data_IF_781765488940
#
_entry.id   IF_781765488940
#
_cell.length_a   1.000
_cell.length_b   1.000
_cell.length_c   1.000
_cell.angle_alpha   90.00
_cell.angle_beta   90.00
_cell.angle_gamma   90.00
#
_symmetry.space_group_name_H-M   'P 1'
#
loop_
_entity.id
_entity.type
_entity.pdbx_description
1 polymer ?
#
# COMPACT_ATOMS: atom_id res chain seq x y z
N UNK A 1 3.67 -9.37 -12.17
CA UNK A 1 3.27 -7.50 -12.38
C UNK A 1 2.44 -7.37 -13.15
N UNK A 2 3.01 -7.91 -14.62
CA UNK A 2 2.67 -7.34 -15.74
C UNK A 2 1.05 -7.53 -16.24
N UNK A 3 1.24 -9.40 -16.00
CA UNK A 3 -0.62 -9.30 -16.12
C UNK A 3 -1.37 -9.21 -15.05
N UNK A 4 -1.02 -8.82 -14.19
CA UNK A 4 -1.72 -8.11 -13.22
C UNK A 4 -2.20 -6.60 -13.52
N UNK A 5 -0.86 -5.72 -13.77
CA UNK A 5 -1.57 -4.65 -14.57
C UNK A 5 -2.01 -4.41 -15.64
N UNK A 6 -2.00 -5.15 -16.89
CA UNK A 6 -3.06 -5.62 -17.85
C UNK A 6 -4.23 -5.96 -17.52
N UNK A 7 -4.49 -6.95 -16.59
CA UNK A 7 -6.26 -6.87 -16.29
C UNK A 7 -6.22 -5.89 -15.57
N UNK A 8 -5.21 -5.26 -14.49
CA UNK A 8 -6.17 -4.16 -13.83
C UNK A 8 -6.84 -2.82 -14.99
N UNK A 9 -5.70 -2.63 -15.63
CA UNK A 9 -6.05 -1.54 -16.68
C UNK A 9 -7.15 -1.75 -17.98
N UNK A 10 -6.73 -3.36 -18.53
CA UNK A 10 -7.02 -3.55 -19.92
C UNK A 10 -8.96 -3.98 -19.55
N UNK A 11 -9.26 -4.49 -18.62
CA UNK A 11 -10.60 -4.83 -18.43
C UNK A 11 -11.75 -3.43 -18.43
N UNK A 12 -10.82 -2.53 -17.75
CA UNK A 12 -12.29 -1.58 -17.58
C UNK A 12 -12.22 -0.62 -19.30
N UNK A 13 -10.99 -1.18 -20.22
CA UNK A 13 -11.68 -0.64 -21.01
C UNK A 13 -12.09 -1.55 -22.43
N UNK A 14 -12.75 -2.27 -21.99
CA UNK A 14 -13.25 -3.50 -22.13
C UNK A 14 -15.23 -3.09 -22.20
N UNK A 15 -15.21 -2.15 -21.38
CA UNK A 15 -16.72 -1.73 -21.34
C UNK A 15 -17.21 -0.78 -22.10
N UNK A 16 -18.03 -1.28 -23.22
CA UNK A 16 -18.77 -0.13 -24.15
C UNK A 16 -18.93 1.32 -23.40
N UNK A 17 -19.06 2.07 -24.31
CA UNK A 17 -18.85 3.47 -23.69
C UNK A 17 -20.47 4.12 -23.85
N UNK A 18 -21.43 3.12 -23.96
CA UNK A 18 -22.79 3.42 -24.07
C UNK A 18 -23.84 3.05 -23.12
N UNK A 19 -22.91 2.54 -21.78
CA UNK A 19 -23.38 2.25 -20.35
C UNK A 19 -22.46 2.93 -19.49
N UNK A 20 -22.64 3.99 -19.21
CA UNK A 20 -21.67 5.03 -17.89
C UNK A 20 -21.65 4.01 -16.79
N UNK A 21 -23.08 3.98 -16.25
CA UNK A 21 -23.42 3.38 -14.68
C UNK A 21 -23.01 2.14 -14.62
N UNK A 22 -22.84 1.44 -16.12
CA UNK A 22 -23.01 -0.02 -15.83
C UNK A 22 -20.93 -0.25 -15.80
N UNK A 23 -20.61 0.53 -16.42
CA UNK A 23 -19.29 1.44 -16.00
C UNK A 23 -18.72 1.52 -14.78
N UNK A 24 -19.34 2.60 -13.63
CA UNK A 24 -18.77 2.85 -12.28
C UNK A 24 -19.41 1.40 -11.29
N UNK A 25 -20.71 0.70 -11.83
CA UNK A 25 -20.88 -0.43 -10.99
C UNK A 25 -19.68 -1.90 -11.39
N UNK A 26 -19.45 -1.98 -12.19
CA UNK A 26 -18.35 -3.35 -12.60
C UNK A 26 -16.97 -2.33 -11.94
N UNK A 27 -16.61 -1.27 -11.81
CA UNK A 27 -15.50 -1.04 -11.05
C UNK A 27 -15.56 -0.83 -9.61
N UNK A 28 -16.68 -0.79 -8.90
CA UNK A 28 -17.21 -1.18 -7.63
C UNK A 28 -16.74 -2.23 -7.44
N UNK A 29 -17.38 -3.27 -7.85
CA UNK A 29 -17.13 -4.54 -7.73
C UNK A 29 -16.21 -5.20 -7.38
N UNK A 30 -15.26 -4.94 -8.68
CA UNK A 30 -13.89 -5.15 -8.81
C UNK A 30 -12.97 -4.51 -7.54
N UNK A 31 -13.21 -3.61 -7.58
CA UNK A 31 -12.82 -2.84 -6.05
C UNK A 31 -12.89 -3.39 -4.78
N UNK A 32 -14.41 -3.61 -4.21
CA UNK A 32 -14.87 -4.35 -2.95
C UNK A 32 -13.99 -5.82 -3.42
N UNK A 33 -14.12 -6.60 -4.57
CA UNK A 33 -13.41 -8.11 -4.74
C UNK A 33 -11.82 -7.58 -4.11
N UNK A 34 -11.14 -6.97 -4.54
CA UNK A 34 -9.71 -6.71 -4.28
C UNK A 34 -9.36 -6.33 -2.77
N UNK A 35 -10.42 -5.59 -2.69
CA UNK A 35 -10.61 -5.21 -0.81
C UNK A 35 -10.44 -6.24 -0.27
N UNK A 36 -11.52 -6.83 -0.13
CA UNK A 36 -11.73 -8.32 0.38
C UNK A 36 -10.31 -9.12 0.04
N UNK A 37 -9.82 -9.55 -0.48
CA UNK A 37 -8.63 -10.33 -0.96
C UNK A 37 -7.50 -9.86 -0.33
N UNK A 38 -7.45 -8.95 -0.31
CA UNK A 38 -6.20 -7.66 0.47
C UNK A 38 -6.24 -8.45 1.96
N UNK A 39 -8.03 -7.70 2.44
CA UNK A 39 -7.79 -7.93 3.95
C UNK A 39 -7.70 -9.73 4.53
N UNK A 40 -8.18 -10.42 3.31
CA UNK A 40 -8.46 -11.96 3.95
C UNK A 40 -6.80 -12.22 3.74
N UNK A 41 -6.03 -11.93 2.67
CA UNK A 41 -4.97 -12.44 2.17
C UNK A 41 -3.30 -11.76 2.71
N UNK A 42 -3.56 -10.49 3.41
CA UNK A 42 -2.41 -9.68 3.66
C UNK A 42 -1.25 -9.84 2.74
N UNK A 43 -1.23 -9.70 1.62
CA UNK A 43 0.41 -10.33 0.96
C UNK A 43 1.78 -9.50 1.05
N UNK A 44 1.67 -8.49 2.02
CA UNK A 44 2.77 -7.70 2.14
C UNK A 44 3.56 -8.05 3.18
N UNK A 45 4.54 -8.54 3.51
CA UNK A 45 5.59 -8.98 4.42
C UNK A 45 5.46 -7.74 5.43
N UNK A 46 5.61 -6.70 5.25
CA UNK A 46 4.84 -5.46 6.15
C UNK A 46 3.66 -5.26 6.48
N UNK A 47 3.62 -5.30 8.13
CA UNK A 47 2.01 -5.13 8.28
C UNK A 47 1.51 -3.82 8.24
N UNK A 48 2.33 -2.69 8.09
CA UNK A 48 2.12 -1.85 7.89
C UNK A 48 1.79 -1.06 6.48
N UNK A 49 2.67 -1.62 5.63
CA UNK A 49 2.52 -2.02 4.04
C UNK A 49 0.84 -2.30 3.70
N UNK A 50 0.55 -3.92 4.46
CA UNK A 50 -0.71 -4.09 4.41
C UNK A 50 -1.82 -3.38 4.59
N UNK A 51 -1.83 -2.29 5.54
CA UNK A 51 -2.56 -1.55 6.49
C UNK A 51 -3.01 0.05 5.34
N UNK A 52 -1.69 0.51 4.73
CA UNK A 52 -1.39 1.33 3.92
C UNK A 52 -3.03 0.76 2.83
N UNK A 53 -2.13 -0.35 2.17
CA UNK A 53 -2.98 -0.58 1.05
C UNK A 53 -4.71 -1.31 1.18
N UNK A 54 -4.75 -1.32 2.42
CA UNK A 54 -5.84 -2.00 2.46
C UNK A 54 -7.10 -0.74 2.43
N UNK A 55 -6.11 0.67 3.36
CA UNK A 55 -6.95 1.78 3.47
C UNK A 55 -6.98 2.56 2.12
N UNK A 56 -5.96 2.62 1.31
CA UNK A 56 -6.12 3.11 -0.47
C UNK A 56 -7.48 2.12 -1.04
N UNK A 57 -7.53 1.01 -1.07
CA UNK A 57 -8.63 0.18 -1.47
C UNK A 57 -9.59 0.62 -0.82
N UNK A 58 -9.85 0.62 0.36
CA UNK A 58 -11.22 0.97 0.86
C UNK A 58 -11.38 2.86 0.77
N UNK A 59 -10.68 3.54 0.27
CA UNK A 59 -10.78 4.74 -0.20
C UNK A 59 -11.45 4.86 -1.62
N UNK A 60 -10.41 4.59 -2.30
CA UNK A 60 -10.96 3.88 -4.04
C UNK A 60 -12.50 3.34 -3.79
N UNK A 61 -13.03 2.37 -2.89
CA UNK A 61 -14.78 2.15 -3.27
C UNK A 61 -15.30 3.13 -2.79
N UNK A 62 -14.94 3.94 -1.47
CA UNK A 62 -16.11 5.28 -1.52
C UNK A 62 -15.96 6.13 -2.52
N UNK A 63 -14.79 6.37 -3.35
CA UNK A 63 -14.96 7.30 -4.55
C UNK A 63 -15.99 6.44 -5.21
N UNK A 64 -16.14 5.15 -5.65
CA UNK A 64 -16.67 4.80 -6.55
C UNK A 64 -18.42 5.08 -6.14
N UNK A 65 -18.95 4.27 -4.96
CA UNK A 65 -19.53 4.57 -4.13
C UNK A 65 -20.09 6.25 -4.38
N UNK A 66 -19.69 7.32 -4.22
CA UNK A 66 -20.00 8.46 -4.13
C UNK A 66 -20.72 8.91 -5.70
N UNK A 67 -19.53 8.49 -6.87
CA UNK A 67 -19.71 8.44 -8.19
C UNK A 67 -21.02 8.18 -8.24
N UNK A 68 -21.38 6.40 -8.01
CA UNK A 68 -22.74 5.39 -8.08
C UNK A 68 -23.76 6.86 -7.46
N UNK A 69 -23.65 6.96 -6.07
CA UNK A 69 -24.60 8.61 -5.70
C UNK A 69 -24.93 9.51 -6.30
N UNK A 70 -23.91 9.89 -6.77
CA UNK A 70 -24.14 10.93 -7.70
C UNK A 70 -25.02 11.16 -9.11
N UNK A 71 -24.88 9.70 -9.77
CA UNK A 71 -25.31 9.56 -11.14
C UNK A 71 -26.72 9.40 -11.14
N UNK A 72 -27.00 8.47 -9.35
CA UNK A 72 -28.19 8.11 -9.24
C UNK A 72 -29.17 9.31 -8.69
N UNK A 73 -28.69 10.49 -8.39
CA UNK A 73 -28.93 11.42 -8.03
C UNK A 73 -29.26 12.99 -9.11
N UNK A 74 -28.64 12.42 -10.27
CA UNK A 74 -28.51 12.98 -11.75
C UNK A 74 -29.70 12.28 -12.12
N UNK A 75 -30.34 11.15 -11.92
CA UNK A 75 -30.90 10.13 -12.82
C UNK A 75 -32.40 10.52 -12.42
N UNK A 76 -32.72 11.08 -11.00
CA UNK A 76 -33.92 10.75 -10.25
C UNK A 76 -33.70 11.71 -8.78
N UNK A 77 -34.26 12.69 -8.59
CA UNK A 77 -34.57 13.27 -8.02
C UNK A 77 -34.88 12.58 -6.55
N UNK A 78 -36.19 11.46 -6.61
CA UNK A 78 -36.71 10.67 -5.55
C UNK A 78 -36.19 9.71 -5.09
N UNK A 79 -35.03 9.46 -6.00
CA UNK A 79 -33.94 8.10 -5.27
C UNK A 79 -33.05 9.35 -4.28
N UNK A 80 -32.50 10.29 -4.49
CA UNK A 80 -31.41 11.18 -4.12
C UNK A 80 -32.15 11.45 -2.86
N UNK A 81 -33.83 11.93 -2.87
CA UNK A 81 -34.69 12.09 -1.52
C UNK A 81 -34.82 10.60 -0.60
N UNK A 82 -34.90 9.66 -1.15
CA UNK A 82 -35.12 8.16 -0.35
C UNK A 82 -33.77 7.92 0.04
N UNK A 83 -32.48 8.72 0.05
CA UNK A 83 -31.03 8.38 0.18
C UNK A 83 -31.02 9.16 1.25
N UNK A 84 -31.81 10.34 2.02
CA UNK A 84 -31.67 11.36 2.65
C UNK A 84 -30.89 12.55 2.00
N UNK A 85 -30.24 12.60 0.73
CA UNK A 85 -29.32 13.67 0.43
C UNK A 85 -30.55 15.00 -0.27
N UNK A 86 -31.70 15.05 -0.25
CA UNK A 86 -32.81 15.99 -0.27
C UNK A 86 -32.75 15.85 -1.90
N UNK A 87 -33.18 17.21 -2.39
CA UNK A 87 -33.35 17.51 -4.18
C UNK A 87 -32.11 17.61 -4.63
N UNK A 88 -30.74 18.31 -3.55
CA UNK A 88 -29.50 18.23 -4.51
C UNK A 88 -28.28 17.39 -4.59
N UNK A 89 -27.72 17.19 -5.28
CA UNK A 89 -26.31 16.15 -4.84
C UNK A 89 -25.56 17.33 -4.05
N UNK A 90 -25.30 18.07 -3.00
CA UNK A 90 -24.68 18.87 -2.40
C UNK A 90 -24.39 17.51 -1.20
N UNK A 91 -25.33 17.09 -0.58
CA UNK A 91 -25.29 16.01 0.58
C UNK A 91 -24.14 14.92 0.17
N UNK A 92 -24.16 14.56 -1.04
CA UNK A 92 -23.68 13.47 -1.39
C UNK A 92 -22.42 13.90 -1.74
N UNK A 93 -21.74 14.87 -2.41
CA UNK A 93 -20.19 15.97 -2.31
C UNK A 93 -19.96 16.13 -0.48
N UNK A 94 -20.76 16.89 0.29
CA UNK A 94 -20.48 16.70 1.56
C UNK A 94 -20.03 15.60 2.17
N UNK A 95 -20.89 14.61 2.27
CA UNK A 95 -20.23 13.26 2.82
C UNK A 95 -19.07 12.57 2.20
N UNK A 96 -18.85 12.84 0.94
CA UNK A 96 -17.36 12.57 0.38
C UNK A 96 -16.75 13.00 0.67
N UNK A 97 -16.89 14.33 1.16
CA UNK A 97 -15.57 15.01 1.29
C UNK A 97 -15.44 15.18 2.94
N UNK A 98 -15.99 14.58 3.47
CA UNK A 98 -16.20 14.10 4.89
C UNK A 98 -15.23 12.70 5.15
N UNK A 99 -15.75 12.03 4.40
CA UNK A 99 -14.91 10.79 4.09
C UNK A 99 -14.00 10.72 3.63
N UNK A 100 -13.09 11.65 2.54
CA UNK A 100 -11.92 12.00 1.85
C UNK A 100 -11.24 12.21 2.48
N UNK A 101 -11.72 13.58 3.68
CA UNK A 101 -10.43 14.11 4.91
C UNK A 101 -9.99 13.29 5.52
N UNK A 102 -10.97 12.35 6.09
CA UNK A 102 -10.72 11.09 7.25
C UNK A 102 -9.94 10.43 6.33
N UNK A 103 -10.25 9.79 5.64
CA UNK A 103 -9.07 8.52 4.76
C UNK A 103 -7.92 9.89 4.66
N UNK A 104 -7.43 10.53 4.26
CA UNK A 104 -6.51 11.57 4.43
C UNK A 104 -5.47 11.48 5.24
N UNK A 105 -6.59 11.63 6.65
CA UNK A 105 -6.00 12.12 7.79
C UNK A 105 -5.54 10.89 7.87
N UNK A 106 -6.21 9.75 8.02
CA UNK A 106 -5.33 8.51 8.52
C UNK A 106 -4.08 8.03 7.76
N UNK A 107 -4.16 8.09 6.41
CA UNK A 107 -3.06 8.09 5.17
C UNK A 107 -1.77 8.25 5.95
N UNK A 108 -2.22 9.93 5.91
CA UNK A 108 -0.85 10.44 6.49
C UNK A 108 -0.06 10.36 8.23
N UNK A 109 -1.38 10.21 8.82
CA UNK A 109 -0.97 9.17 10.10
C UNK A 109 -0.01 8.15 10.03
N UNK A 110 -0.96 6.94 9.51
CA UNK A 110 0.10 5.95 9.18
C UNK A 110 1.77 6.40 8.32
N UNK A 111 1.55 6.85 7.52
CA UNK A 111 2.66 7.35 7.14
C UNK A 111 3.64 8.05 7.91
N UNK A 112 3.68 8.79 8.32
CA UNK A 112 3.82 9.71 9.36
C UNK A 112 4.71 8.79 10.63
N UNK A 113 4.15 8.05 11.18
CA UNK A 113 4.32 6.84 11.99
C UNK A 113 5.28 5.48 11.56
N UNK A 114 5.16 5.67 10.00
CA UNK A 114 6.11 5.24 9.28
C UNK A 114 7.82 5.22 9.03
N UNK A 115 7.37 6.38 8.49
CA UNK A 115 8.93 7.35 8.79
C UNK A 115 9.53 7.31 10.48
N UNK A 116 8.66 7.57 11.49
CA UNK A 116 9.60 7.71 12.65
C UNK A 116 9.80 5.95 12.66
N UNK A 117 8.84 5.35 12.17
CA UNK A 117 9.42 4.04 12.93
C UNK A 117 10.67 3.19 12.14
N UNK A 118 10.38 3.34 10.50
CA UNK A 118 12.01 3.65 10.10
C UNK A 118 13.23 4.65 10.52
N UNK A 119 12.94 5.66 10.96
CA UNK A 119 13.82 6.64 11.10
C UNK A 119 14.71 6.04 12.68
N UNK A 120 13.59 5.78 13.43
CA UNK A 120 13.97 5.18 14.92
C UNK A 120 14.28 3.52 14.82
N UNK A 121 14.27 3.08 13.69
CA UNK A 121 15.32 2.22 13.40
C UNK A 121 16.77 2.20 12.96
N UNK A 122 17.52 3.00 13.86
CA UNK A 122 18.45 2.63 14.16
C UNK A 122 19.60 2.21 12.92
N UNK A 123 19.94 2.77 12.08
CA UNK A 123 20.79 1.69 10.80
C UNK A 123 21.28 0.69 11.46
N UNK A 124 21.33 -0.44 10.65
CA UNK A 124 21.87 -1.45 11.50
C UNK A 124 23.02 -1.10 11.83
N UNK A 125 23.61 -1.34 13.35
CA UNK A 125 24.61 -1.69 14.10
C UNK A 125 25.00 -2.95 13.74
N UNK A 126 26.34 -3.06 12.87
CA UNK A 126 27.01 -4.36 12.75
C UNK A 126 27.29 -3.82 14.35
N UNK A 127 27.11 -5.07 15.06
CA UNK A 127 27.60 -5.67 16.37
C UNK A 127 27.89 -7.21 16.09
N UNK A 128 28.71 -7.33 17.01
CA UNK A 128 29.64 -8.35 17.27
C UNK A 128 29.02 -9.75 18.22
N UNK A 129 28.32 -10.57 17.31
CA UNK A 129 27.33 -11.24 17.93
C UNK A 129 27.92 -12.06 19.01
N UNK A 130 29.09 -12.22 19.75
CA UNK A 130 29.20 -13.07 20.55
C UNK A 130 29.33 -11.45 22.13
N UNK A 131 29.61 -10.60 22.00
CA UNK A 131 29.13 -9.34 22.96
C UNK A 131 27.88 -8.87 22.86
N UNK A 132 27.57 -8.77 21.85
CA UNK A 132 26.76 -7.22 21.33
C UNK A 132 27.51 -6.31 21.29
N UNK A 133 28.65 -5.93 21.23
CA UNK A 133 29.60 -4.69 21.32
C UNK A 133 29.66 -3.86 19.83
N UNK A 134 29.56 -2.71 19.61
CA UNK A 134 30.33 -2.41 18.16
C UNK A 134 31.31 -2.81 17.95
N UNK A 135 31.92 -3.21 16.48
CA UNK A 135 32.79 -4.11 16.20
C UNK A 135 33.80 -2.94 15.91
N UNK A 136 35.15 -2.70 16.11
CA UNK A 136 36.09 -1.95 16.47
C UNK A 136 36.72 -1.93 14.80
N UNK A 137 36.36 -1.03 14.25
CA UNK A 137 37.21 -1.06 12.79
C UNK A 137 38.72 -0.40 12.83
N UNK A 138 39.54 -0.79 13.50
CA UNK A 138 40.29 0.05 13.40
C UNK A 138 41.48 -1.11 12.56
N UNK A 139 42.04 -0.49 11.61
CA UNK A 139 43.19 -1.16 10.95
C UNK A 139 44.29 -1.43 11.62
N UNK A 140 45.22 -2.12 11.28
CA UNK A 140 46.44 -2.58 12.07
C UNK A 140 47.29 -2.02 10.83
N UNK A 141 48.30 -1.22 11.36
CA UNK A 141 49.35 -0.19 10.63
C UNK A 141 49.47 -1.29 9.49
N UNK A 142 49.79 -0.76 8.13
CA UNK A 142 50.13 -1.21 6.72
C UNK A 142 49.04 -2.38 6.49
N UNK A 143 47.60 -2.27 6.75
CA UNK A 143 46.32 -2.40 6.17
C UNK A 143 45.42 -1.56 5.51
N UNK A 144 45.56 -1.48 4.34
CA UNK A 144 44.59 -0.20 3.91
C UNK A 144 42.76 -0.67 3.55
N UNK A 145 42.38 -1.55 3.84
CA UNK A 145 40.94 -1.79 3.59
C UNK A 145 40.33 -2.69 4.51
N UNK A 146 39.25 -2.89 4.82
CA UNK A 146 38.44 -3.85 5.30
C UNK A 146 38.19 -4.87 4.51
N UNK A 147 37.88 -6.20 4.51
CA UNK A 147 36.95 -6.88 3.22
C UNK A 147 35.59 -7.40 4.28
N UNK A 148 34.75 -7.27 3.49
CA UNK A 148 33.63 -7.47 4.19
C UNK A 148 32.85 -8.79 3.19
N UNK A 149 32.59 -10.10 3.29
CA UNK A 149 31.88 -11.09 2.92
C UNK A 149 30.62 -11.39 3.56
N UNK A 150 30.17 -10.76 2.78
CA UNK A 150 28.42 -11.31 2.95
C UNK A 150 28.26 -12.06 2.15
N UNK A 151 27.29 -13.69 2.29
CA UNK A 151 26.50 -14.39 2.05
C UNK A 151 25.07 -15.00 2.74
N UNK A 152 24.21 -15.40 1.85
CA UNK A 152 22.83 -15.56 2.03
C UNK A 152 22.71 -17.22 2.26
N UNK A 153 23.51 -17.91 0.85
CA UNK A 153 23.22 -19.62 0.66
C UNK A 153 23.89 -20.05 1.53
N UNK A 154 23.45 -21.50 2.32
CA UNK A 154 24.36 -21.90 3.18
C UNK A 154 25.74 -22.27 2.99
N UNK A 155 25.91 -22.91 0.86
CA UNK A 155 27.18 -22.98 0.93
C UNK A 155 27.93 -22.53 0.31
N UNK A 156 27.27 -20.71 0.61
CA UNK A 156 28.42 -19.35 0.61
C UNK A 156 29.41 -19.22 1.89
N UNK A 157 28.68 -19.98 3.24
CA UNK A 157 29.54 -19.92 4.07
C UNK A 157 30.62 -20.31 4.04
N UNK A 158 31.25 -21.93 3.18
CA UNK A 158 32.22 -22.61 3.60
C UNK A 158 33.09 -21.73 2.61
N UNK A 159 32.38 -20.97 1.44
CA UNK A 159 33.38 -20.53 0.40
C UNK A 159 33.92 -19.09 0.92
N UNK A 160 33.02 -18.25 1.78
CA UNK A 160 33.75 -17.50 2.47
C UNK A 160 34.80 -17.59 3.76
N UNK A 161 34.46 -19.15 4.41
CA UNK A 161 35.81 -19.61 5.12
C UNK A 161 36.72 -19.83 4.49
N UNK A 162 36.73 -20.03 3.24
CA UNK A 162 38.12 -20.61 2.75
C UNK A 162 38.76 -19.33 2.13
N UNK A 163 38.29 -18.29 1.86
CA UNK A 163 38.72 -16.81 1.41
C UNK A 163 39.55 -15.67 2.62
N UNK A 164 38.68 -16.10 3.76
CA UNK A 164 39.31 -15.47 4.94
C UNK A 164 40.44 -16.41 5.57
N UNK A 165 40.66 -17.74 5.08
CA UNK A 165 42.23 -18.04 5.06
C UNK A 165 43.09 -18.20 4.35
N UNK A 166 42.87 -17.88 3.47
CA UNK A 166 43.80 -17.11 2.37
C UNK A 166 44.85 -16.00 3.13
#
# INVERSE_FOLDING_TARGET
ELVRKLCLTGVPLLIDTSAESARAVLALLVTLLSLAVHVSVQPLKRSVDNKLCALIQFTLTLIYVTVMLVKVCEESVEACESFGFGSSSDGVFLLFAVFSTIALVALLIIGSAQIFYTSSRSVPVLRLKANSTRPELSLFDKTGYHLFLSHIWRSGQDQVAVIKRQ
#
